data_IF_263567772724
#
_entry.id   IF_263567772724
#
_cell.length_a   1.000
_cell.length_b   1.000
_cell.length_c   1.000
_cell.angle_alpha   90.00
_cell.angle_beta   90.00
_cell.angle_gamma   90.00
#
_symmetry.space_group_name_H-M   'P 1'
#
loop_
_entity.id
_entity.type
_entity.pdbx_description
1 polymer ?
#
# COMPACT_ATOMS: atom_id res chain seq x y z
N UNK A 1 29.31 14.36 24.65
CA UNK A 1 29.37 13.68 23.30
C UNK A 1 27.72 13.15 23.35
N UNK A 2 27.17 12.90 21.72
CA UNK A 2 26.06 13.31 21.63
C UNK A 2 25.91 11.91 20.95
N UNK A 3 25.25 11.20 21.35
CA UNK A 3 24.79 9.64 21.69
C UNK A 3 23.82 9.56 19.66
N UNK A 4 24.38 9.71 18.56
CA UNK A 4 23.13 9.56 17.69
C UNK A 4 22.84 7.88 17.82
N UNK A 5 21.55 7.37 18.70
CA UNK A 5 21.00 6.17 18.12
C UNK A 5 20.35 6.19 16.92
N UNK A 6 21.40 5.59 15.85
CA UNK A 6 20.89 5.00 14.86
C UNK A 6 19.36 4.32 14.86
N UNK A 7 18.45 4.66 14.63
CA UNK A 7 17.62 3.97 14.77
C UNK A 7 17.35 3.09 13.64
N UNK A 8 17.51 1.88 13.74
CA UNK A 8 17.96 0.56 13.19
C UNK A 8 16.64 -0.06 13.11
N UNK A 9 15.92 0.62 11.63
CA UNK A 9 14.61 0.35 11.21
C UNK A 9 14.26 -1.42 10.16
N UNK A 10 14.22 -2.26 11.93
CA UNK A 10 14.42 -3.89 10.96
C UNK A 10 12.96 -3.78 10.91
N UNK A 11 12.58 -4.02 9.27
CA UNK A 11 11.35 -4.51 8.78
C UNK A 11 11.22 -5.86 9.20
N UNK A 12 12.08 -6.86 9.49
CA UNK A 12 11.93 -8.15 9.82
C UNK A 12 11.30 -8.35 11.22
N UNK A 13 11.67 -7.82 11.62
CA UNK A 13 11.19 -7.46 13.32
C UNK A 13 9.65 -7.10 13.98
N UNK A 14 9.08 -7.30 12.15
CA UNK A 14 7.59 -6.51 12.77
C UNK A 14 6.43 -7.32 12.94
N UNK A 15 5.65 -6.81 13.64
CA UNK A 15 4.48 -7.68 14.00
C UNK A 15 3.83 -8.58 12.68
N UNK A 16 2.69 -9.04 12.39
CA UNK A 16 2.73 -9.94 11.08
C UNK A 16 1.08 -8.77 10.80
N UNK A 17 0.80 -8.11 11.57
CA UNK A 17 -0.18 -6.81 10.85
C UNK A 17 0.43 -5.57 10.45
N UNK A 18 1.74 -5.57 10.91
CA UNK A 18 2.44 -4.36 10.19
C UNK A 18 3.20 -4.89 9.09
N UNK A 19 3.70 -5.87 8.99
CA UNK A 19 3.99 -6.69 7.43
C UNK A 19 2.93 -6.40 6.67
N UNK A 20 1.67 -7.21 7.36
CA UNK A 20 0.42 -6.91 5.84
C UNK A 20 0.40 -5.54 5.73
N UNK A 21 0.61 -4.64 6.10
CA UNK A 21 0.46 -3.42 6.21
C UNK A 21 0.80 -2.98 5.01
N UNK A 22 2.32 -3.24 5.54
CA UNK A 22 3.11 -3.00 4.50
C UNK A 22 3.52 -3.57 2.84
N UNK A 23 3.09 -4.79 3.23
CA UNK A 23 2.59 -5.49 1.83
C UNK A 23 1.41 -5.09 0.86
N UNK A 24 0.22 -4.51 1.51
CA UNK A 24 -0.84 -3.68 0.82
C UNK A 24 -0.55 -2.60 0.32
N UNK A 25 0.38 -1.80 1.41
CA UNK A 25 0.32 -0.70 0.80
C UNK A 25 1.76 -0.36 -0.80
N UNK A 26 1.93 -1.80 -0.48
CA UNK A 26 3.28 -1.94 -2.04
C UNK A 26 2.33 -2.23 -3.14
N UNK A 27 1.49 -3.14 -2.63
CA UNK A 27 0.49 -3.75 -3.88
C UNK A 27 0.00 -2.50 -4.16
N UNK A 28 -0.62 -1.78 -3.55
CA UNK A 28 -1.79 -0.18 -4.05
C UNK A 28 -0.54 0.29 -4.51
N UNK A 29 0.54 0.82 -4.55
CA UNK A 29 1.49 1.52 -5.11
C UNK A 29 1.71 1.16 -6.84
N UNK A 30 1.91 -0.09 -6.63
CA UNK A 30 2.30 -1.24 -8.07
C UNK A 30 0.97 -0.94 -8.89
N UNK A 31 -0.20 -1.37 -8.47
CA UNK A 31 -1.66 -1.17 -8.93
C UNK A 31 -2.08 0.40 -9.60
N UNK A 32 -1.49 1.35 -8.57
CA UNK A 32 -2.18 3.06 -9.36
C UNK A 32 -0.54 2.98 -10.24
N UNK A 33 0.43 2.58 -9.98
CA UNK A 33 1.79 2.62 -11.09
C UNK A 33 0.88 2.26 -12.13
N UNK A 34 0.56 0.34 -12.18
CA UNK A 34 -0.52 0.06 -13.57
C UNK A 34 -1.52 0.72 -14.52
N UNK A 35 -2.44 1.34 -13.45
CA UNK A 35 -3.16 2.58 -13.99
C UNK A 35 -2.55 3.44 -14.73
N UNK A 36 -1.78 4.21 -14.09
CA UNK A 36 -1.17 5.61 -14.82
C UNK A 36 -0.38 4.83 -15.91
N UNK A 37 0.41 3.54 -16.18
CA UNK A 37 0.90 3.25 -17.64
C UNK A 37 -0.49 2.65 -18.57
N UNK A 38 -1.30 2.58 -18.30
CA UNK A 38 -2.51 1.74 -18.95
C UNK A 38 -2.79 0.44 -18.72
N UNK A 39 -1.51 -0.06 -17.91
CA UNK A 39 -1.91 -1.97 -17.66
C UNK A 39 -2.65 -2.75 -16.59
N UNK A 40 -3.73 -1.82 -16.05
CA UNK A 40 -4.27 -2.17 -15.67
C UNK A 40 -6.22 -1.47 -16.05
N UNK A 41 -6.92 -1.70 -15.52
CA UNK A 41 -7.94 -0.92 -15.56
C UNK A 41 -8.78 -0.34 -14.04
N UNK A 42 -9.95 0.15 -13.51
CA UNK A 42 -10.12 0.65 -12.97
C UNK A 42 -11.02 -0.75 -12.04
N UNK A 43 -11.99 -1.09 -13.29
CA UNK A 43 -12.51 -2.62 -12.70
C UNK A 43 -11.95 -3.93 -12.24
N UNK A 44 -10.70 -4.01 -12.48
CA UNK A 44 -9.72 -5.14 -11.97
C UNK A 44 -9.23 -4.43 -10.62
N UNK A 45 -9.16 -3.28 -10.23
CA UNK A 45 -9.20 -2.90 -9.21
C UNK A 45 -10.27 -2.89 -8.23
N UNK A 46 -11.47 -2.87 -8.49
CA UNK A 46 -12.34 -2.65 -8.05
C UNK A 46 -12.89 -4.31 -7.87
N UNK A 47 -12.32 -5.22 -8.14
CA UNK A 47 -12.14 -6.40 -8.23
C UNK A 47 -11.76 -7.41 -7.09
N UNK A 48 -10.21 -6.27 -6.91
CA UNK A 48 -9.59 -6.59 -5.55
C UNK A 48 -10.05 -5.87 -4.86
N UNK A 49 -10.54 -5.04 -4.20
CA UNK A 49 -10.99 -4.27 -3.52
C UNK A 49 -12.32 -5.22 -2.93
N UNK A 50 -12.90 -5.78 -4.06
CA UNK A 50 -14.30 -6.79 -3.60
C UNK A 50 -13.68 -8.33 -3.18
N UNK A 51 -12.17 -8.66 -3.18
CA UNK A 51 -11.50 -10.25 -2.54
C UNK A 51 -11.19 -9.96 -1.53
N UNK A 52 -11.49 -8.59 -0.66
CA UNK A 52 -10.93 -8.44 0.47
C UNK A 52 -11.60 -9.03 1.74
N UNK A 53 -11.32 -9.94 2.83
CA UNK A 53 -11.86 -10.18 3.65
C UNK A 53 -12.28 -9.93 4.97
N UNK A 54 -11.28 -9.00 5.36
CA UNK A 54 -11.48 -7.90 6.30
C UNK A 54 -11.56 -6.73 6.27
N UNK A 55 -12.47 -5.75 6.60
CA UNK A 55 -12.64 -4.17 6.14
C UNK A 55 -11.40 -3.63 6.65
N UNK A 56 -10.99 -3.90 7.37
CA UNK A 56 -9.45 -3.43 8.20
C UNK A 56 -8.43 -3.29 7.05
N UNK A 57 -8.22 -4.08 6.67
CA UNK A 57 -7.16 -4.49 5.29
C UNK A 57 -7.99 -3.43 4.13
N UNK A 58 -8.71 -4.03 3.56
CA UNK A 58 -9.44 -3.11 2.64
C UNK A 58 -9.61 -1.40 2.92
N UNK A 59 -9.64 -0.95 4.09
CA UNK A 59 -9.66 0.34 4.62
C UNK A 59 -8.04 0.62 4.12
N UNK A 60 -6.82 -0.10 5.11
CA UNK A 60 -5.84 0.36 4.42
C UNK A 60 -5.26 0.30 3.20
N UNK A 61 -5.84 -0.61 2.25
CA UNK A 61 -5.37 -0.57 0.73
C UNK A 61 -5.89 0.47 -0.20
N UNK A 62 -6.95 0.98 0.06
CA UNK A 62 -7.98 2.19 0.08
C UNK A 62 -7.05 3.68 -0.01
N UNK A 63 -6.46 3.90 1.75
CA UNK A 63 -5.99 4.90 1.87
C UNK A 63 -4.87 5.10 1.17
N UNK A 64 -3.98 3.72 0.77
CA UNK A 64 -2.85 3.32 0.11
C UNK A 64 -3.16 4.00 -1.26
N UNK A 65 -4.45 3.65 -1.96
CA UNK A 65 -4.83 3.55 -3.39
C UNK A 65 -4.73 5.22 -3.77
N UNK A 66 -5.52 6.15 -2.49
CA UNK A 66 -5.63 6.85 -2.56
C UNK A 66 -4.38 7.97 -2.77
N UNK A 67 -3.78 7.59 -1.64
CA UNK A 67 -2.54 8.47 -1.60
C UNK A 67 -1.30 8.82 -2.91
N UNK A 68 -1.36 7.23 -3.43
CA UNK A 68 -0.57 7.16 -4.77
C UNK A 68 -1.87 7.45 -5.95
N UNK A 69 -2.49 7.76 -5.75
CA UNK A 69 -3.39 8.23 -7.01
C UNK A 69 -2.73 9.79 -7.40
N UNK A 70 -3.21 10.19 -5.83
CA UNK A 70 -3.06 11.62 -5.96
C UNK A 70 -1.31 12.15 -6.30
N UNK A 71 -0.09 11.27 -5.40
CA UNK A 71 0.96 11.41 -5.90
C UNK A 71 1.34 11.47 -7.33
N UNK A 72 1.17 10.03 -7.92
CA UNK A 72 1.07 9.43 -9.14
C UNK A 72 0.57 10.51 -10.34
N UNK A 73 -0.79 11.40 -9.96
CA UNK A 73 -1.60 12.24 -10.58
C UNK A 73 -2.82 11.79 -11.70
N UNK A 74 -2.99 10.10 -10.88
CA UNK A 74 -4.14 8.79 -11.52
C UNK A 74 -5.57 9.83 -11.01
N UNK A 75 -6.37 9.79 -11.92
CA UNK A 75 -8.05 10.29 -10.91
C UNK A 75 -8.57 8.75 -11.06
#
# INVERSE_FOLDING_TARGET
MITHSTMSFNLANKSSQDRLRIELDKQASYIVWQLKQGKTTVDEVNSKLRSFREEQDKDWFIESLEHYKKIMGVS
#
